data_IF_956077253706
#
_entry.id   IF_956077253706
#
_cell.length_a   1.000
_cell.length_b   1.000
_cell.length_c   1.000
_cell.angle_alpha   90.00
_cell.angle_beta   90.00
_cell.angle_gamma   90.00
#
_symmetry.space_group_name_H-M   'P 1'
#
loop_
_entity.id
_entity.type
_entity.pdbx_description
1 polymer ?
#
# COMPACT_ATOMS: atom_id res chain seq x y z
N UNK A 1 -25.69 -2.90 -12.13
CA UNK A 1 -24.03 -1.96 -12.67
C UNK A 1 -24.20 -0.83 -12.73
N UNK A 2 -24.00 -0.46 -12.03
CA UNK A 2 -24.33 1.24 -12.36
C UNK A 2 -22.13 1.95 -12.39
N UNK A 3 -22.59 2.39 -13.85
CA UNK A 3 -21.05 2.61 -13.37
C UNK A 3 -20.81 4.08 -12.82
N UNK A 4 -19.42 3.70 -11.69
CA UNK A 4 -18.74 4.84 -11.40
C UNK A 4 -18.18 5.79 -12.07
N UNK A 5 -18.18 6.89 -11.82
CA UNK A 5 -17.82 8.55 -12.92
C UNK A 5 -16.39 8.40 -12.46
N UNK A 6 -15.73 8.67 -13.63
CA UNK A 6 -14.21 9.10 -13.15
C UNK A 6 -13.87 9.90 -12.11
N UNK A 7 -12.72 9.33 -11.52
CA UNK A 7 -12.50 10.09 -10.02
C UNK A 7 -10.87 10.94 -10.54
N UNK A 8 -10.98 12.11 -10.83
CA UNK A 8 -10.25 12.79 -10.53
C UNK A 8 -9.33 13.08 -8.82
N UNK A 9 -8.58 12.82 -8.44
CA UNK A 9 -7.98 13.11 -7.31
C UNK A 9 -7.66 14.55 -7.52
N UNK A 10 -8.25 15.57 -6.68
CA UNK A 10 -7.61 17.20 -6.54
C UNK A 10 -6.49 16.77 -5.76
N UNK A 11 -5.30 17.00 -5.93
CA UNK A 11 -4.45 17.09 -5.16
C UNK A 11 -4.33 18.95 -4.66
N UNK A 12 -4.11 18.84 -3.38
CA UNK A 12 -4.38 20.27 -3.04
C UNK A 12 -2.86 21.11 -2.88
N UNK A 13 -2.68 22.06 -3.71
CA UNK A 13 -1.84 22.48 -3.94
C UNK A 13 -1.62 23.52 -2.71
N UNK A 14 -0.60 23.65 -1.88
CA UNK A 14 -0.13 24.72 -0.83
C UNK A 14 1.15 25.67 -1.79
N UNK A 15 0.87 26.89 -1.98
CA UNK A 15 1.72 27.47 -2.54
C UNK A 15 2.52 27.95 -1.74
N UNK A 16 4.25 27.27 -1.12
CA UNK A 16 4.42 28.39 -0.26
C UNK A 16 5.90 29.50 -0.84
N UNK A 17 5.49 30.32 -0.68
CA UNK A 17 6.35 31.45 -1.10
C UNK A 17 7.76 31.46 -0.21
N UNK A 18 8.63 31.51 -1.40
CA UNK A 18 10.18 32.12 -0.85
C UNK A 18 10.84 33.50 -1.13
N UNK A 19 10.99 34.02 -0.19
CA UNK A 19 11.95 34.90 0.20
C UNK A 19 13.26 34.41 0.11
N UNK A 20 13.49 35.26 -0.90
CA UNK A 20 15.36 35.10 -1.13
C UNK A 20 16.03 36.51 -0.24
N UNK A 21 16.69 36.43 0.67
CA UNK A 21 17.97 37.00 1.14
C UNK A 21 19.00 36.54 0.87
N UNK A 22 19.71 37.92 0.20
CA UNK A 22 20.94 37.87 -0.09
C UNK A 22 21.61 38.60 1.20
N UNK A 23 22.24 37.46 1.78
CA UNK A 23 23.43 38.54 2.60
C UNK A 23 25.23 37.53 2.56
N UNK A 24 25.90 38.50 2.12
CA UNK A 24 27.68 38.60 1.63
C UNK A 24 28.09 38.69 3.31
N UNK A 25 29.04 37.08 3.49
CA UNK A 25 29.90 37.28 4.47
C UNK A 25 30.86 36.71 4.50
N UNK A 26 32.14 37.37 5.18
CA UNK A 26 33.25 37.05 4.44
C UNK A 26 33.85 35.87 4.74
N UNK A 27 35.18 35.52 4.70
CA UNK A 27 36.31 34.32 4.57
C UNK A 27 36.54 34.26 6.05
N UNK A 28 36.77 33.66 7.11
CA UNK A 28 37.34 33.07 7.91
C UNK A 28 38.16 31.62 8.34
N UNK A 29 39.44 31.56 7.80
CA UNK A 29 39.81 30.37 7.80
C UNK A 29 39.64 30.02 8.55
N UNK A 30 39.58 28.54 8.97
CA UNK A 30 39.34 27.68 10.69
C UNK A 30 40.75 26.33 10.03
N UNK A 31 41.56 26.32 11.01
CA UNK A 31 42.76 25.47 10.68
C UNK A 31 41.59 24.00 11.13
N UNK A 32 41.75 23.03 9.75
CA UNK A 32 42.21 21.52 10.13
C UNK A 32 41.06 20.95 10.74
N UNK A 33 39.87 20.89 10.11
CA UNK A 33 38.60 20.08 10.25
C UNK A 33 39.13 18.66 9.68
N UNK A 34 39.35 17.87 10.30
CA UNK A 34 39.75 16.30 9.84
C UNK A 34 38.59 16.07 9.31
N UNK A 35 38.52 15.63 7.76
CA UNK A 35 37.29 15.08 7.25
C UNK A 35 36.80 14.10 8.08
N UNK A 36 35.14 13.89 8.37
CA UNK A 36 34.46 12.77 9.19
C UNK A 36 34.71 11.42 7.97
N UNK A 37 35.40 10.34 8.96
CA UNK A 37 35.76 9.57 8.63
C UNK A 37 34.11 9.11 7.78
N UNK A 38 34.08 7.93 6.46
CA UNK A 38 32.92 7.49 5.46
C UNK A 38 32.68 6.72 6.68
N UNK A 39 31.51 6.72 7.17
CA UNK A 39 30.69 5.72 8.08
C UNK A 39 30.09 4.50 7.20
N UNK A 40 31.12 3.68 7.43
CA UNK A 40 30.46 2.55 6.37
C UNK A 40 28.70 2.80 6.29
N UNK A 41 27.68 2.71 5.35
CA UNK A 41 26.85 2.79 4.50
C UNK A 41 26.35 1.43 6.18
N UNK A 42 25.37 1.81 6.65
CA UNK A 42 24.06 0.72 7.16
C UNK A 42 23.99 -0.11 6.37
N UNK A 43 23.54 -1.49 7.02
CA UNK A 43 23.03 -2.61 6.09
C UNK A 43 21.62 -2.16 6.15
N UNK A 44 21.05 -2.26 4.39
CA UNK A 44 19.44 -2.21 4.78
C UNK A 44 18.31 -3.22 5.59
N UNK A 45 17.34 -2.79 6.57
CA UNK A 45 16.51 -3.46 7.59
C UNK A 45 16.10 -4.54 6.72
N UNK A 46 16.42 -5.73 7.23
CA UNK A 46 16.01 -7.14 6.92
C UNK A 46 14.77 -7.12 6.77
N UNK A 47 14.04 -7.41 5.95
CA UNK A 47 12.33 -7.58 6.17
C UNK A 47 11.97 -9.01 5.64
N UNK A 48 13.13 -9.90 6.08
CA UNK A 48 12.93 -11.25 6.34
C UNK A 48 11.35 -11.80 7.11
N UNK A 49 11.22 -11.15 8.07
CA UNK A 49 10.83 -11.85 9.26
C UNK A 49 9.60 -11.23 9.30
N UNK A 50 9.23 -10.29 8.34
CA UNK A 50 7.86 -9.93 7.88
C UNK A 50 7.23 -10.47 6.65
N UNK A 51 8.10 -10.98 5.72
CA UNK A 51 7.21 -11.62 4.50
C UNK A 51 6.25 -12.69 5.09
N UNK A 52 6.18 -13.36 6.03
CA UNK A 52 5.67 -14.69 6.31
C UNK A 52 5.24 -14.69 7.83
N UNK A 53 5.14 -13.55 8.92
CA UNK A 53 5.35 -14.01 9.78
C UNK A 53 4.60 -14.82 11.31
N UNK A 54 5.33 -16.14 11.63
CA UNK A 54 4.14 -17.13 12.29
C UNK A 54 3.37 -16.34 12.80
N UNK A 55 2.24 -16.62 12.37
CA UNK A 55 0.93 -16.80 12.74
C UNK A 55 0.48 -15.20 13.29
N UNK A 56 1.23 -14.19 12.85
CA UNK A 56 0.60 -12.74 13.11
C UNK A 56 0.57 -12.41 12.23
N UNK A 57 -1.00 -11.39 12.28
CA UNK A 57 -1.76 -10.96 11.17
C UNK A 57 -1.26 -9.31 11.46
N UNK A 58 -1.58 -8.74 9.94
CA UNK A 58 -1.02 -7.49 9.66
C UNK A 58 -2.97 -6.97 9.89
N UNK A 59 -3.37 -5.48 10.86
CA UNK A 59 -4.92 -4.68 10.54
C UNK A 59 -4.02 -3.55 10.13
N UNK A 60 -4.71 -3.09 9.07
CA UNK A 60 -4.32 -1.59 7.90
C UNK A 60 -5.54 -0.84 8.22
N UNK A 61 -4.39 0.32 7.68
CA UNK A 61 -5.78 1.51 7.68
C UNK A 61 -4.98 2.35 7.07
N UNK A 62 -5.73 2.78 5.87
CA UNK A 62 -5.97 3.87 4.60
C UNK A 62 -6.76 4.74 4.96
N UNK A 63 -6.47 6.08 5.47
CA UNK A 63 -7.28 7.33 6.36
C UNK A 63 -6.94 8.77 5.41
N UNK A 64 -7.75 9.67 5.24
CA UNK A 64 -7.59 11.24 4.92
C UNK A 64 -6.01 11.92 6.09
N UNK A 65 -5.14 12.32 4.98
CA UNK A 65 -4.16 12.95 5.69
C UNK A 65 -3.13 11.85 6.88
N UNK A 66 -3.70 10.51 7.03
CA UNK A 66 -2.33 9.77 7.25
C UNK A 66 -1.62 9.08 6.50
N UNK A 67 -0.11 8.71 6.62
CA UNK A 67 0.15 9.17 8.45
C UNK A 67 1.08 10.12 8.36
N UNK A 68 0.68 11.10 7.76
CA UNK A 68 1.51 12.84 7.83
C UNK A 68 1.09 13.34 9.31
N UNK A 69 -0.49 12.67 9.78
CA UNK A 69 -1.06 12.62 11.01
C UNK A 69 -1.71 11.42 11.42
N UNK A 70 -0.92 11.53 12.60
CA UNK A 70 -1.37 10.05 13.51
C UNK A 70 -3.08 10.46 13.96
N UNK A 71 -3.90 11.40 13.99
CA UNK A 71 -4.95 11.24 14.53
C UNK A 71 -6.01 10.65 14.26
N UNK A 72 -6.20 10.58 12.75
CA UNK A 72 -7.27 9.41 11.54
C UNK A 72 -6.86 7.97 12.00
N UNK A 73 -5.28 7.49 12.25
CA UNK A 73 -4.88 6.40 12.97
C UNK A 73 -5.42 6.08 14.13
N UNK A 74 -5.49 6.82 15.02
CA UNK A 74 -5.63 6.54 16.36
C UNK A 74 -7.21 6.84 16.32
N UNK A 75 -7.92 7.36 15.92
CA UNK A 75 -9.59 7.36 15.69
C UNK A 75 -10.07 5.74 15.06
N UNK A 76 -9.27 5.43 14.14
CA UNK A 76 -9.53 4.16 13.61
C UNK A 76 -9.37 2.82 14.80
N UNK A 77 -8.08 3.12 15.19
CA UNK A 77 -7.53 2.22 16.44
C UNK A 77 -8.82 2.49 17.57
N UNK A 78 -9.28 3.16 18.00
CA UNK A 78 -10.35 3.24 18.89
C UNK A 78 -11.78 2.19 18.21
N UNK A 79 -11.70 2.69 17.12
CA UNK A 79 -13.14 2.05 16.83
C UNK A 79 -13.14 1.20 16.32
N UNK A 80 -11.66 0.33 15.80
CA UNK A 80 -11.34 -1.27 15.37
C UNK A 80 -11.21 -2.15 16.73
N UNK A 81 -11.06 -1.41 18.03
CA UNK A 81 -10.63 -1.89 19.25
C UNK A 81 -9.14 -2.30 19.16
N UNK A 82 -8.39 -1.96 18.00
CA UNK A 82 -7.13 -3.06 17.86
C UNK A 82 -6.07 -1.66 17.38
N UNK A 83 -5.06 -2.02 17.59
CA UNK A 83 -3.76 -0.85 17.48
C UNK A 83 -3.36 -1.18 15.94
N UNK A 84 -3.49 -0.66 14.84
CA UNK A 84 -2.99 -0.74 13.06
C UNK A 84 -1.73 -0.85 13.06
N UNK A 85 -1.09 -1.95 12.35
CA UNK A 85 0.25 -1.89 12.46
C UNK A 85 0.82 -2.36 10.91
N UNK A 86 -0.26 -1.73 10.36
CA UNK A 86 0.49 -1.27 8.62
C UNK A 86 -0.52 0.22 8.43
N UNK A 87 0.33 1.46 7.57
CA UNK A 87 -0.83 2.57 7.57
C UNK A 87 -0.54 2.71 5.97
N UNK A 88 -1.30 2.89 4.95
CA UNK A 88 -1.17 3.10 4.00
C UNK A 88 -1.44 4.68 3.17
N UNK A 89 -0.72 5.26 2.29
CA UNK A 89 -0.80 5.99 1.70
C UNK A 89 -0.63 6.20 -0.01
N UNK A 90 -1.68 6.55 -0.69
CA UNK A 90 -1.72 7.19 -1.82
C UNK A 90 -0.53 7.86 -2.25
N UNK A 91 0.67 7.87 -3.11
CA UNK A 91 1.48 8.64 -3.67
C UNK A 91 1.40 8.79 -5.00
N UNK A 92 0.90 10.20 -5.56
CA UNK A 92 0.85 10.08 -7.07
C UNK A 92 2.42 9.97 -7.83
N UNK A 93 2.42 9.67 -8.84
CA UNK A 93 3.80 9.70 -10.24
C UNK A 93 4.51 10.75 -9.99
N UNK A 94 5.71 11.13 -10.01
CA UNK A 94 6.74 12.21 -9.85
C UNK A 94 6.73 13.12 -8.61
N UNK A 95 5.97 12.28 -7.95
CA UNK A 95 5.59 13.08 -6.29
C UNK A 95 7.20 12.94 -5.51
N UNK A 96 7.51 13.30 -5.03
CA UNK A 96 8.70 13.02 -4.00
C UNK A 96 7.89 11.72 -2.79
N UNK A 97 9.16 10.97 -1.81
CA UNK A 97 8.30 10.17 -0.95
C UNK A 97 8.42 10.83 0.10
N UNK A 98 7.01 11.13 0.60
CA UNK A 98 6.77 11.26 2.03
C UNK A 98 8.19 10.04 2.85
N UNK A 99 8.86 10.97 3.13
CA UNK A 99 9.77 10.31 4.11
C UNK A 99 9.79 10.46 5.69
N UNK A 100 8.52 11.56 5.96
CA UNK A 100 8.38 11.67 7.36
C UNK A 100 6.95 11.29 7.52
N UNK A 101 5.99 10.80 6.21
CA UNK A 101 4.75 10.11 6.83
C UNK A 101 5.28 8.71 7.16
N UNK A 102 6.65 8.02 6.10
CA UNK A 102 6.84 6.92 6.63
C UNK A 102 7.75 7.06 8.05
N UNK A 103 8.41 7.54 8.42
CA UNK A 103 8.60 7.94 9.87
C UNK A 103 7.44 7.63 11.02
N UNK A 104 6.52 8.35 10.74
CA UNK A 104 5.44 8.79 11.59
C UNK A 104 4.69 7.30 11.67
N UNK A 105 4.73 6.29 10.79
CA UNK A 105 3.98 5.26 10.65
C UNK A 105 4.84 4.23 11.41
N UNK A 106 6.34 4.14 11.48
CA UNK A 106 7.29 3.48 11.58
C UNK A 106 7.51 4.03 13.50
N UNK A 107 7.16 5.19 13.70
CA UNK A 107 6.99 5.57 15.06
C UNK A 107 5.87 5.12 15.78
N UNK A 108 4.97 5.61 15.36
CA UNK A 108 3.85 4.47 15.72
C UNK A 108 4.15 2.99 15.95
N UNK A 109 4.67 2.33 15.22
CA UNK A 109 4.68 0.77 15.35
C UNK A 109 4.63 0.19 14.11
N UNK A 110 3.77 1.00 12.98
CA UNK A 110 3.01 0.10 11.76
C UNK A 110 4.28 0.41 10.49
N UNK A 111 4.09 -0.40 9.91
CA UNK A 111 4.24 -0.77 8.34
C UNK A 111 3.85 0.74 7.73
N UNK A 112 4.88 1.15 6.84
CA UNK A 112 4.49 2.13 5.83
C UNK A 112 3.52 1.23 4.75
N UNK A 113 2.96 1.81 4.32
CA UNK A 113 2.76 0.65 2.75
C UNK A 113 2.12 2.71 1.55
N UNK A 114 2.78 2.52 1.10
CA UNK A 114 3.20 3.25 -0.17
C UNK A 114 2.40 2.32 -1.57
N UNK A 115 0.93 3.38 -1.92
CA UNK A 115 0.60 2.71 -2.77
C UNK A 115 0.74 4.04 -3.90
N UNK A 116 1.52 3.11 -5.02
CA UNK A 116 2.31 4.10 -6.16
C UNK A 116 1.25 4.48 -7.52
N UNK A 117 1.02 5.17 -7.84
CA UNK A 117 0.04 5.45 -8.90
C UNK A 117 0.53 6.43 -9.94
N UNK A 118 0.62 5.53 -11.15
CA UNK A 118 0.98 6.11 -12.42
C UNK A 118 0.36 6.72 -13.20
N UNK A 119 -0.48 7.94 -12.53
CA UNK A 119 -1.66 9.11 -13.54
C UNK A 119 -0.93 10.10 -14.63
N UNK A 120 0.41 10.43 -13.73
CA UNK A 120 0.82 11.91 -14.96
C UNK A 120 2.04 10.75 -16.35
N UNK A 121 1.90 9.68 -16.12
CA UNK A 121 2.99 8.70 -17.36
C UNK A 121 2.21 7.41 -17.43
N UNK A 122 2.30 6.38 -18.52
CA UNK A 122 2.06 5.55 -19.33
C UNK A 122 3.18 4.65 -18.51
N UNK A 123 2.44 3.62 -18.29
CA UNK A 123 3.71 2.11 -17.94
C UNK A 123 4.19 1.62 -18.89
N UNK A 124 3.88 1.93 -20.39
CA UNK A 124 4.92 1.83 -21.41
C UNK A 124 5.93 2.91 -21.42
N UNK A 125 5.56 3.73 -21.04
CA UNK A 125 6.76 4.98 -20.58
C UNK A 125 7.69 4.49 -19.89
N UNK A 126 7.37 3.76 -18.58
CA UNK A 126 7.97 3.48 -17.44
C UNK A 126 8.44 2.68 -17.90
N UNK A 127 8.11 1.19 -18.65
CA UNK A 127 8.54 0.31 -18.76
C UNK A 127 10.23 0.55 -20.19
N UNK A 128 10.11 1.75 -20.59
CA UNK A 128 11.16 2.19 -21.86
C UNK A 128 12.30 2.92 -20.61
N UNK A 129 11.87 2.90 -19.47
CA UNK A 129 13.02 3.42 -18.44
C UNK A 129 13.12 5.07 -18.38
N UNK A 130 11.86 5.76 -19.31
CA UNK A 130 11.69 7.14 -19.18
C UNK A 130 11.91 8.34 -17.81
N UNK A 131 10.94 7.37 -17.03
CA UNK A 131 11.52 7.37 -15.42
C UNK A 131 12.46 7.11 -14.21
N UNK A 132 13.27 6.68 -15.22
CA UNK A 132 14.51 5.81 -14.51
C UNK A 132 15.43 6.68 -13.46
N UNK A 133 15.52 7.79 -13.58
CA UNK A 133 15.89 8.80 -12.80
C UNK A 133 15.11 9.78 -11.34
N UNK A 134 13.70 9.61 -12.03
CA UNK A 134 12.57 9.45 -10.70
C UNK A 134 12.61 8.43 -9.86
N UNK A 135 12.51 6.89 -10.37
CA UNK A 135 12.45 6.19 -9.54
C UNK A 135 13.55 5.73 -8.73
N UNK A 136 14.77 5.85 -9.20
CA UNK A 136 16.19 5.61 -8.43
C UNK A 136 15.89 7.00 -7.54
N UNK A 137 15.66 8.42 -7.69
CA UNK A 137 15.41 8.98 -6.66
C UNK A 137 14.65 8.21 -5.14
N UNK A 138 13.20 7.78 -5.79
CA UNK A 138 12.32 7.28 -4.49
C UNK A 138 13.46 5.89 -3.87
N UNK A 139 14.07 5.09 -4.69
CA UNK A 139 14.22 3.97 -4.60
C UNK A 139 15.74 4.08 -3.00
N UNK A 140 16.08 5.73 -3.43
CA UNK A 140 17.64 6.01 -2.81
C UNK A 140 16.86 6.17 -1.18
N UNK A 141 15.81 7.31 -1.39
CA UNK A 141 15.04 7.72 -0.48
C UNK A 141 14.30 6.34 0.46
N UNK A 142 14.11 5.37 0.13
CA UNK A 142 13.44 4.22 0.88
C UNK A 142 14.99 3.41 1.49
N UNK A 143 15.91 4.12 0.83
CA UNK A 143 17.19 2.94 1.13
C UNK A 143 17.78 3.72 2.36
N UNK A 144 17.62 5.59 2.37
CA UNK A 144 17.99 5.94 3.54
C UNK A 144 17.24 6.27 4.70
N UNK A 145 15.64 5.55 4.14
CA UNK A 145 14.89 5.11 5.95
C UNK A 145 15.63 3.93 6.56
N UNK A 146 15.91 3.24 6.15
CA UNK A 146 16.29 2.28 6.49
C UNK A 146 15.57 1.48 7.84
N UNK A 147 14.24 1.59 7.02
CA UNK A 147 13.05 0.89 7.85
C UNK A 147 12.18 0.33 6.87
N UNK A 148 11.36 -1.22 7.00
CA UNK A 148 10.96 -1.74 6.06
C UNK A 148 9.65 -0.77 5.45
N UNK A 149 9.34 -1.15 4.15
CA UNK A 149 8.68 -0.05 3.08
C UNK A 149 7.70 -1.24 2.60
N UNK A 150 6.38 -1.68 2.46
CA UNK A 150 5.37 -1.58 1.91
C UNK A 150 5.16 -0.97 0.56
N UNK A 151 5.50 -1.53 -0.70
CA UNK A 151 5.15 -0.66 -1.72
C UNK A 151 3.97 -1.99 -3.04
N UNK A 152 3.02 -0.82 -3.06
CA UNK A 152 2.07 -1.56 -4.79
C UNK A 152 2.59 -0.61 -5.61
N UNK A 153 2.28 -1.20 -6.94
CA UNK A 153 2.76 -0.25 -8.24
C UNK A 153 1.62 -0.19 -8.77
N UNK A 154 1.04 0.56 -9.58
CA UNK A 154 -0.05 0.15 -10.08
C UNK A 154 -1.28 -0.66 -9.71
N UNK A 155 -1.89 -0.59 -8.47
CA UNK A 155 -2.83 -1.21 -7.97
C UNK A 155 -3.99 -1.38 -8.98
N UNK A 156 -4.68 -2.57 -8.78
CA UNK A 156 -6.07 -2.68 -9.51
C UNK A 156 -6.03 -2.62 -10.55
N UNK A 157 -4.32 -3.16 -11.80
CA UNK A 157 -4.27 -3.12 -13.13
C UNK A 157 -5.07 -3.73 -14.11
N UNK A 158 -5.84 -4.68 -13.32
CA UNK A 158 -6.86 -5.81 -13.86
C UNK A 158 -7.92 -5.15 -14.27
N UNK A 159 -8.22 -3.40 -13.45
CA UNK A 159 -9.46 -2.74 -13.59
C UNK A 159 -9.51 -2.24 -14.98
N UNK A 160 -10.48 -1.31 -15.18
CA UNK A 160 -10.84 -0.36 -16.73
C UNK A 160 -10.43 1.02 -16.40
N UNK A 161 -10.64 1.15 -14.84
CA UNK A 161 -10.93 2.48 -14.55
C UNK A 161 -9.81 3.43 -14.06
N UNK A 162 -8.52 3.10 -14.05
CA UNK A 162 -7.41 3.84 -13.71
C UNK A 162 -6.79 4.14 -15.06
N UNK A 163 -5.82 4.60 -15.50
CA UNK A 163 -4.74 4.66 -16.51
C UNK A 163 -3.81 4.17 -16.77
N UNK A 164 -3.49 3.41 -15.81
CA UNK A 164 -2.78 2.00 -16.17
C UNK A 164 -3.51 0.74 -15.97
N UNK A 165 -4.55 0.80 -16.15
CA UNK A 165 -5.66 -0.44 -15.80
C UNK A 165 -5.51 -1.22 -17.76
N UNK A 166 -6.58 -2.12 -17.83
CA UNK A 166 -6.41 -2.60 -19.05
C UNK A 166 -6.71 -2.20 -19.98
N UNK A 167 -7.23 -0.65 -20.27
CA UNK A 167 -7.41 0.06 -21.08
C UNK A 167 -6.53 0.88 -21.55
N UNK A 168 -5.83 1.20 -21.12
CA UNK A 168 -4.58 2.07 -21.34
C UNK A 168 -3.15 0.97 -21.29
N UNK A 169 -3.08 0.06 -20.44
CA UNK A 169 -2.12 -0.98 -20.35
C UNK A 169 -1.63 -1.88 -20.83
N UNK A 170 -1.02 -2.98 -21.52
CA UNK A 170 -0.39 -4.44 -21.90
C UNK A 170 0.16 -5.15 -20.78
N UNK A 171 -0.05 -6.11 -20.62
CA UNK A 171 0.75 -6.86 -19.42
C UNK A 171 1.89 -6.79 -19.80
N UNK A 172 2.56 -6.71 -20.53
CA UNK A 172 3.68 -6.70 -21.07
C UNK A 172 4.20 -6.04 -20.88
N UNK A 173 3.69 -4.50 -20.99
CA UNK A 173 4.28 -3.21 -20.28
C UNK A 173 4.40 -3.27 -18.69
N UNK A 174 3.40 -3.53 -18.36
CA UNK A 174 2.82 -3.55 -16.92
C UNK A 174 4.10 -4.62 -16.56
N UNK A 175 4.56 -5.75 -16.89
CA UNK A 175 5.18 -6.52 -16.16
C UNK A 175 6.85 -6.39 -16.70
N UNK A 176 7.06 -5.60 -17.31
CA UNK A 176 7.95 -4.59 -17.75
C UNK A 176 8.59 -3.69 -17.03
N UNK A 177 7.50 -2.88 -16.79
CA UNK A 177 7.56 -1.59 -15.98
C UNK A 177 7.84 -2.25 -14.03
N UNK A 178 7.09 -2.93 -14.11
CA UNK A 178 7.55 -3.61 -12.58
C UNK A 178 8.65 -4.35 -12.17
N UNK A 179 9.30 -4.86 -13.22
CA UNK A 179 10.50 -5.69 -13.24
C UNK A 179 11.59 -4.86 -13.40
N UNK A 180 11.26 -3.50 -14.05
CA UNK A 180 12.37 -2.28 -13.80
C UNK A 180 12.19 -1.43 -12.84
N UNK A 181 11.45 -1.34 -12.16
CA UNK A 181 10.76 -0.63 -10.49
C UNK A 181 12.13 -1.52 -10.14
N UNK A 182 11.83 -2.37 -10.03
CA UNK A 182 12.60 -3.45 -8.61
C UNK A 182 14.27 -3.64 -8.79
N UNK A 183 14.55 -3.76 -10.12
CA UNK A 183 15.90 -3.63 -10.11
C UNK A 183 16.61 -2.60 -10.29
N UNK A 184 15.94 -1.17 -10.59
CA UNK A 184 16.29 -0.03 -10.00
C UNK A 184 16.43 0.31 -8.57
N UNK A 185 15.55 -0.18 -7.82
CA UNK A 185 15.38 -0.42 -6.18
C UNK A 185 16.58 -0.84 -5.80
N UNK A 186 16.79 -2.18 -6.65
CA UNK A 186 17.93 -3.28 -5.85
C UNK A 186 19.42 -2.57 -6.50
N UNK A 187 19.45 -2.11 -7.76
CA UNK A 187 20.90 -1.05 -7.67
C UNK A 187 21.18 -0.02 -6.96
N UNK A 188 20.13 0.98 -6.17
CA UNK A 188 20.13 1.54 -5.26
C UNK A 188 20.36 0.76 -3.69
N UNK A 189 20.31 -0.33 -3.50
CA UNK A 189 20.59 -1.13 -2.69
C UNK A 189 18.99 -0.74 -1.58
N UNK A 190 18.19 -0.40 -2.23
CA UNK A 190 16.57 -0.58 -1.39
C UNK A 190 16.22 -1.81 -1.04
N UNK A 191 16.58 -2.75 -0.35
CA UNK A 191 16.40 -4.18 0.05
C UNK A 191 15.45 -4.21 1.08
N UNK A 192 15.04 -2.77 2.13
CA UNK A 192 14.20 -2.74 2.48
C UNK A 192 12.68 -2.77 2.40
N UNK A 193 12.44 -2.94 1.22
CA UNK A 193 10.87 -3.12 0.32
C UNK A 193 10.65 -4.45 0.56
N UNK A 194 9.04 -4.44 0.81
CA UNK A 194 8.05 -5.42 0.89
C UNK A 194 7.36 -5.26 -0.18
N UNK A 195 7.27 -5.95 -1.72
CA UNK A 195 6.26 -5.81 -2.87
C UNK A 195 5.51 -6.53 -2.79
N UNK A 196 4.37 -5.68 -2.71
CA UNK A 196 2.80 -6.06 -3.19
C UNK A 196 2.54 -6.16 -4.62
N UNK A 197 2.33 -7.16 -5.20
CA UNK A 197 1.65 -7.02 -6.02
C UNK A 197 -0.11 -7.32 -6.17
N UNK A 198 -0.96 -6.16 -6.66
CA UNK A 198 -1.92 -5.85 -6.10
C UNK A 198 -2.95 -5.59 -7.24
N UNK A 199 -4.08 -6.74 -7.83
CA UNK A 199 -5.11 -6.89 -8.57
C UNK A 199 -6.41 -6.33 -8.01
N UNK A 200 -7.49 -5.81 -8.45
CA UNK A 200 -8.56 -6.05 -7.41
C UNK A 200 -9.23 -7.56 -7.86
N UNK A 201 -10.26 -8.05 -6.87
CA UNK A 201 -11.16 -8.67 -7.76
C UNK A 201 -11.99 -9.23 -9.07
N UNK A 202 -11.52 -10.60 -9.48
CA UNK A 202 -12.14 -10.85 -11.09
C UNK A 202 -13.13 -10.67 -11.59
N UNK A 203 -13.78 -9.91 -10.69
CA UNK A 203 -15.73 -9.71 -11.26
C UNK A 203 -15.40 -8.49 -12.13
N UNK A 204 -14.58 -7.78 -12.32
CA UNK A 204 -14.33 -6.25 -12.66
C UNK A 204 -14.65 -6.77 -14.33
N UNK A 205 -13.59 -8.03 -14.97
CA UNK A 205 -12.91 -8.46 -16.23
C UNK A 205 -12.64 -9.93 -16.31
N UNK A 206 -13.87 -10.75 -15.85
CA UNK A 206 -13.67 -12.37 -15.58
C UNK A 206 -12.84 -12.75 -16.55
N UNK A 207 -12.59 -12.45 -18.02
CA UNK A 207 -11.76 -12.86 -19.26
C UNK A 207 -10.42 -12.56 -18.99
N UNK A 208 -9.94 -11.72 -17.65
CA UNK A 208 -8.67 -11.25 -17.95
C UNK A 208 -8.06 -12.67 -17.34
N UNK A 209 -6.77 -12.68 -17.80
CA UNK A 209 -5.97 -13.78 -17.29
C UNK A 209 -4.48 -13.06 -16.37
N UNK A 210 -5.24 -12.86 -15.14
CA UNK A 210 -4.13 -11.96 -14.26
C UNK A 210 -2.22 -12.68 -14.30
N UNK A 211 -2.73 -14.02 -14.90
CA UNK A 211 -1.44 -14.48 -14.91
C UNK A 211 -0.52 -14.16 -15.69
N UNK A 212 -0.96 -13.71 -16.73
CA UNK A 212 -0.20 -12.57 -17.99
C UNK A 212 0.33 -11.23 -17.05
N UNK A 213 0.34 -10.89 -16.15
CA UNK A 213 0.60 -9.53 -15.61
C UNK A 213 0.85 -9.63 -14.45
N UNK A 214 1.56 -10.75 -13.91
CA UNK A 214 2.49 -11.27 -13.16
C UNK A 214 3.99 -11.23 -12.77
N UNK A 215 4.80 -10.31 -12.84
CA UNK A 215 6.19 -10.01 -13.20
C UNK A 215 7.10 -10.96 -12.48
N UNK A 216 6.64 -12.75 -11.63
CA UNK A 216 7.26 -13.37 -11.30
C UNK A 216 7.70 -13.48 -9.84
N UNK A 217 7.66 -14.56 -8.98
CA UNK A 217 8.01 -14.58 -7.89
C UNK A 217 9.23 -13.50 -7.62
N UNK A 218 10.21 -13.58 -7.98
CA UNK A 218 11.38 -13.20 -7.51
C UNK A 218 10.63 -11.55 -7.28
N UNK A 219 10.13 -10.93 -7.74
CA UNK A 219 9.72 -9.68 -7.72
C UNK A 219 8.75 -9.28 -6.88
N UNK A 220 7.81 -10.36 -6.12
CA UNK A 220 6.51 -10.33 -5.50
C UNK A 220 6.99 -10.43 -4.06
N UNK A 221 7.02 -10.00 -3.14
CA UNK A 221 6.98 -10.60 -1.43
C UNK A 221 5.41 -11.22 -1.42
N UNK A 222 4.79 -9.82 -1.72
CA UNK A 222 3.10 -10.39 -1.29
C UNK A 222 2.29 -10.27 -2.41
N UNK A 223 1.18 -11.23 -2.36
CA UNK A 223 -0.02 -10.37 -3.64
C UNK A 223 -1.29 -10.16 -2.81
N UNK A 224 -1.44 -8.74 -2.98
CA UNK A 224 -2.37 -7.97 -2.13
C UNK A 224 -3.97 -8.39 -3.95
N UNK A 225 -4.79 -8.31 -2.38
CA UNK A 225 -5.83 -8.08 -3.14
C UNK A 225 -6.93 -6.75 -2.61
N UNK A 226 -7.50 -5.97 -3.66
CA UNK A 226 -8.51 -4.79 -3.33
C UNK A 226 -9.67 -5.68 -3.82
N UNK A 227 -10.30 -5.60 -2.95
CA UNK A 227 -12.47 -5.62 -3.04
C UNK A 227 -12.97 -4.94 -1.88
N UNK A 228 -14.28 -5.18 -2.24
CA UNK A 228 -15.06 -3.99 -1.21
C UNK A 228 -16.62 -4.89 -1.09
N UNK A 229 -17.07 -4.77 0.02
CA UNK A 229 -18.24 -5.74 0.30
C UNK A 229 -19.15 -4.81 -0.34
N UNK A 230 -20.30 -5.00 -1.31
CA UNK A 230 -21.35 -3.54 -1.29
C UNK A 230 -22.51 -4.19 -1.14
N UNK A 231 -23.18 -2.86 -1.73
CA UNK A 231 -24.65 -3.60 -1.03
C UNK A 231 -25.34 -4.84 -2.31
N UNK A 232 -25.07 -4.88 -3.30
CA UNK A 232 -25.53 -5.57 -4.06
C UNK A 232 -24.29 -6.65 -4.76
N UNK A 233 -23.59 -7.22 -3.83
CA UNK A 233 -22.42 -7.94 -4.32
C UNK A 233 -22.12 -8.96 -3.38
N UNK A 234 -21.20 -9.56 -3.54
CA UNK A 234 -20.70 -10.93 -2.62
C UNK A 234 -20.61 -10.04 -1.36
N UNK A 235 -21.02 -11.01 0.03
CA UNK A 235 -21.27 -10.52 1.07
C UNK A 235 -20.35 -11.32 1.87
N UNK A 236 -19.93 -12.32 1.44
CA UNK A 236 -19.12 -13.30 2.22
C UNK A 236 -17.06 -12.83 1.63
N UNK A 237 -16.45 -13.29 2.49
CA UNK A 237 -15.13 -13.43 2.49
C UNK A 237 -15.21 -14.41 1.41
N UNK A 238 -15.35 -15.39 1.46
CA UNK A 238 -14.97 -16.62 0.40
C UNK A 238 -15.49 -16.55 -0.87
N UNK A 239 -16.61 -15.61 -0.92
CA UNK A 239 -17.45 -14.96 -2.28
C UNK A 239 -16.80 -14.19 -3.21
N UNK A 240 -16.49 -12.99 -2.19
CA UNK A 240 -15.47 -12.19 -2.74
C UNK A 240 -14.54 -12.14 -3.24
N UNK A 241 -13.62 -12.33 -2.22
CA UNK A 241 -11.71 -12.82 -2.59
C UNK A 241 -11.33 -14.41 -3.11
N UNK A 242 -12.34 -15.65 -2.35
CA UNK A 242 -12.09 -16.79 -3.23
C UNK A 242 -11.83 -17.08 -5.09
N UNK A 243 -12.83 -16.94 -5.52
CA UNK A 243 -12.57 -17.23 -7.11
C UNK A 243 -10.82 -16.39 -7.62
N UNK A 244 -10.83 -15.07 -7.22
CA UNK A 244 -9.42 -14.44 -7.28
C UNK A 244 -8.23 -15.38 -6.89
N UNK A 245 -8.55 -15.30 -5.46
CA UNK A 245 -7.22 -16.34 -4.39
C UNK A 245 -7.07 -18.05 -5.46
N UNK A 246 -8.05 -18.31 -6.03
CA UNK A 246 -7.85 -19.62 -6.62
C UNK A 246 -7.41 -19.38 -7.84
N UNK A 247 -7.72 -18.36 -8.76
CA UNK A 247 -6.87 -18.07 -9.83
C UNK A 247 -5.22 -17.74 -9.99
N UNK A 248 -5.19 -17.03 -8.76
CA UNK A 248 -3.66 -16.75 -8.24
C UNK A 248 -2.76 -18.04 -7.60
N UNK A 249 -4.02 -18.78 -7.38
CA UNK A 249 -3.12 -19.63 -6.96
C UNK A 249 -2.40 -21.05 -8.01
N UNK A 250 -3.27 -20.93 -9.12
CA UNK A 250 -2.50 -21.44 -10.62
C UNK A 250 -1.21 -21.52 -10.72
N UNK A 251 -0.48 -20.05 -10.39
CA UNK A 251 0.54 -19.69 -10.69
C UNK A 251 1.67 -19.47 -9.88
N UNK A 252 1.61 -18.85 -8.66
CA UNK A 252 2.06 -18.52 -7.08
C UNK A 252 1.63 -18.93 -6.02
N UNK A 253 2.39 -19.46 -4.99
CA UNK A 253 2.25 -19.54 -3.67
C UNK A 253 2.81 -18.55 -2.42
N UNK A 254 2.87 -17.35 -2.85
CA UNK A 254 3.25 -15.67 -2.12
C UNK A 254 1.61 -15.06 -1.45
N UNK A 255 1.89 -15.24 0.15
CA UNK A 255 0.82 -15.42 0.85
C UNK A 255 0.31 -13.80 0.61
N UNK A 256 -1.14 -13.88 0.90
CA UNK A 256 -2.00 -12.76 0.16
C UNK A 256 -2.01 -12.01 1.49
N UNK A 257 -2.51 -10.64 1.46
CA UNK A 257 -2.52 -9.76 1.88
C UNK A 257 -3.91 -9.05 1.41
N UNK A 258 -5.03 -8.46 1.57
CA UNK A 258 -6.29 -8.34 1.57
C UNK A 258 -5.67 -6.02 1.87
N UNK A 259 -5.16 -5.73 0.19
CA UNK A 259 -4.57 -4.17 0.59
C UNK A 259 -5.23 -3.44 0.63
N UNK A 260 -6.60 -3.69 0.06
CA UNK A 260 -7.72 -2.56 0.34
C UNK A 260 -8.80 -3.15 0.53
N UNK A 261 -9.96 -3.01 1.25
CA UNK A 261 -10.93 -2.99 1.62
C UNK A 261 -11.87 -2.00 2.53
N UNK A 262 -13.37 -2.43 2.62
CA UNK A 262 -14.11 -2.18 3.25
C UNK A 262 -15.32 -2.26 3.32
N UNK A 263 -16.49 -2.12 3.52
CA UNK A 263 -18.06 -2.49 3.99
C UNK A 263 -18.81 -1.48 3.52
N UNK A 264 -19.57 -1.65 2.73
CA UNK A 264 -20.79 -0.63 2.36
C UNK A 264 -21.95 -0.40 2.95
N UNK A 265 -22.41 0.92 3.46
CA UNK A 265 -23.18 0.77 4.66
C UNK A 265 -24.10 0.06 4.09
N UNK A 266 -25.21 -1.14 4.47
CA UNK A 266 -26.18 -1.35 3.75
C UNK A 266 -27.12 -2.72 4.83
N UNK A 267 -28.06 -3.43 4.76
CA UNK A 267 -28.04 -4.46 5.86
C UNK A 267 -27.63 -5.70 5.93
N UNK A 268 -26.03 -5.61 5.15
CA UNK A 268 -25.64 -7.02 5.28
C UNK A 268 -24.22 -6.13 6.04
N UNK A 269 -24.06 -5.13 6.43
CA UNK A 269 -22.84 -4.41 6.40
C UNK A 269 -22.10 -5.09 7.41
N UNK A 270 -22.68 -5.76 8.89
CA UNK A 270 -22.25 -6.43 9.82
C UNK A 270 -22.02 -7.96 9.52
N UNK A 271 -22.66 -8.26 8.76
CA UNK A 271 -22.73 -9.98 8.44
C UNK A 271 -20.66 -9.79 7.96
N UNK A 272 -21.06 -8.75 6.60
CA UNK A 272 -19.90 -8.60 5.62
C UNK A 272 -18.66 -8.15 6.56
N UNK A 273 -18.51 -7.67 7.58
CA UNK A 273 -17.78 -7.42 8.51
C UNK A 273 -17.12 -8.58 9.14
N UNK A 274 -18.24 -9.39 10.02
CA UNK A 274 -17.75 -10.17 10.76
C UNK A 274 -16.81 -11.33 9.63
N UNK A 275 -17.48 -11.60 8.57
CA UNK A 275 -16.95 -12.41 7.40
C UNK A 275 -15.71 -11.86 6.83
N UNK A 276 -14.86 -10.70 7.17
CA UNK A 276 -14.17 -10.31 6.73
C UNK A 276 -12.85 -10.71 7.74
N UNK A 277 -13.41 -10.34 9.29
CA UNK A 277 -12.34 -11.03 9.90
C UNK A 277 -12.30 -12.29 10.43
N UNK A 278 -13.44 -13.10 10.12
CA UNK A 278 -13.14 -14.43 10.48
C UNK A 278 -12.35 -15.33 9.04
N UNK A 279 -12.38 -14.96 8.23
CA UNK A 279 -12.20 -15.35 6.94
C UNK A 279 -10.69 -15.26 6.75
N UNK A 280 -9.89 -14.01 7.30
CA UNK A 280 -8.69 -13.51 7.61
C UNK A 280 -8.19 -14.27 8.50
N UNK A 281 -8.73 -14.56 9.64
CA UNK A 281 -8.60 -15.17 11.03
C UNK A 281 -8.48 -17.34 10.69
N UNK A 282 -9.35 -17.53 9.48
CA UNK A 282 -9.02 -19.11 9.32
C UNK A 282 -8.32 -19.20 8.23
N UNK A 283 -7.84 -18.14 7.22
CA UNK A 283 -6.89 -18.43 6.14
C UNK A 283 -5.81 -18.32 6.57
N UNK A 284 -4.39 -19.36 6.89
CA UNK A 284 -3.18 -19.35 7.00
C UNK A 284 -2.52 -18.49 6.27
N UNK A 285 -2.47 -18.25 5.15
CA UNK A 285 -1.84 -17.97 4.06
C UNK A 285 -2.36 -16.41 3.68
N UNK A 286 -3.35 -15.49 4.96
CA UNK A 286 -3.64 -14.50 4.66
C UNK A 286 -3.09 -13.78 5.42
N UNK A 287 -2.19 -12.87 5.25
CA UNK A 287 -1.54 -12.21 6.57
C UNK A 287 -2.04 -10.65 7.00
N UNK A 288 -3.38 -10.17 6.51
CA UNK A 288 -3.92 -9.54 7.04
C UNK A 288 -4.91 -8.74 5.99
N UNK A 289 -5.93 -7.48 6.38
CA UNK A 289 -6.38 -6.60 5.91
C UNK A 289 -5.91 -4.91 5.84
N UNK A 290 -6.13 -3.97 4.87
CA UNK A 290 -5.87 -2.86 5.26
C UNK A 290 -7.26 -2.54 4.84
N UNK A 291 -7.73 -1.56 6.00
CA UNK A 291 -9.47 -0.99 6.09
C UNK A 291 -9.08 0.22 4.85
N UNK A 292 -9.78 0.49 4.29
CA UNK A 292 -10.39 1.64 3.17
C UNK A 292 -11.21 2.96 4.26
N UNK A 293 -10.71 3.52 4.72
CA UNK A 293 -11.41 4.39 6.12
C UNK A 293 -11.90 5.92 5.36
N UNK A 294 -12.62 6.41 4.28
CA UNK A 294 -12.23 7.12 3.72
C UNK A 294 -14.26 7.47 3.37
N UNK A 295 -14.62 8.80 3.18
CA UNK A 295 -15.91 9.37 2.79
C UNK A 295 -15.83 9.45 1.33
N UNK A 296 -15.98 8.84 0.10
CA UNK A 296 -15.51 8.81 -1.10
C UNK A 296 -17.12 8.31 -2.22
N UNK A 297 -16.87 9.14 -3.06
CA UNK A 297 -18.19 9.02 -4.08
C UNK A 297 -19.38 8.57 -3.53
N UNK A 298 -19.33 9.66 -2.54
CA UNK A 298 -21.26 9.23 -1.95
C UNK A 298 -21.18 8.36 -1.25
N UNK A 299 -20.34 7.25 -0.86
CA UNK A 299 -20.08 6.39 0.25
C UNK A 299 -19.60 6.33 1.75
N UNK A 300 -19.90 5.96 2.65
CA UNK A 300 -19.31 6.56 3.63
C UNK A 300 -18.46 5.06 4.40
N UNK A 301 -17.20 5.08 3.90
CA UNK A 301 -16.53 3.75 4.24
C UNK A 301 -15.90 3.61 5.75
N UNK A 302 -15.88 4.60 6.46
CA UNK A 302 -15.13 5.31 7.44
C UNK A 302 -15.78 4.08 8.84
N UNK A 303 -15.13 3.60 9.36
CA UNK A 303 -15.51 2.23 10.39
C UNK A 303 -16.33 3.29 11.92
N UNK A 304 -15.63 4.31 12.40
CA UNK A 304 -15.44 5.82 13.08
C UNK A 304 -17.38 5.91 13.42
N UNK A 305 -17.80 5.91 12.00
CA UNK A 305 -19.03 6.30 12.01
C UNK A 305 -20.17 5.46 12.28
N UNK A 306 -19.81 4.25 12.36
CA UNK A 306 -20.83 3.18 12.12
C UNK A 306 -20.80 2.01 13.84
N UNK A 307 -21.12 2.03 14.49
CA UNK A 307 -20.90 1.70 16.07
C UNK A 307 -21.19 0.07 15.91
N UNK A 308 -22.31 -0.40 14.86
CA UNK A 308 -22.22 -2.24 14.93
C UNK A 308 -21.36 -2.82 14.14
N UNK A 309 -20.67 -1.90 12.88
CA UNK A 309 -19.26 -2.59 12.50
C UNK A 309 -18.16 -2.60 13.16
N UNK A 310 -18.18 -1.33 13.97
CA UNK A 310 -17.38 -1.50 14.89
C UNK A 310 -17.25 -2.20 15.79
N UNK A 311 -18.36 -2.94 16.44
CA UNK A 311 -18.49 -4.10 17.45
C UNK A 311 -18.20 -5.63 16.83
N UNK A 312 -18.28 -5.72 15.43
CA UNK A 312 -18.16 -6.88 14.82
C UNK A 312 -16.44 -6.85 14.50
N UNK A 313 -15.90 -5.92 14.10
CA UNK A 313 -14.51 -5.70 13.92
C UNK A 313 -13.81 -5.78 14.87
N UNK A 314 -14.12 -5.58 16.25
CA UNK A 314 -13.14 -5.08 16.93
C UNK A 314 -13.27 -6.67 18.00
N UNK A 315 -14.80 -7.43 18.00
CA UNK A 315 -15.21 -8.51 18.24
C UNK A 315 -14.47 -9.47 17.48
N UNK A 316 -13.92 -9.54 16.12
CA UNK A 316 -13.45 -10.36 15.37
C UNK A 316 -12.15 -10.53 15.63
N UNK A 317 -11.20 -9.09 15.83
CA UNK A 317 -9.68 -8.81 16.28
C UNK A 317 -9.72 -9.23 17.68
N UNK A 318 -10.31 -9.25 18.83
CA UNK A 318 -10.23 -10.48 20.00
C UNK A 318 -9.67 -11.41 19.99
N UNK A 319 -8.14 -11.39 21.00
CA UNK A 319 -7.63 -12.68 20.19
C UNK A 319 -6.88 -12.81 19.20
N UNK A 320 -6.82 -11.60 18.14
CA UNK A 320 -5.79 -12.07 17.07
C UNK A 320 -4.51 -11.48 17.47
N UNK A 321 -3.22 -12.28 17.33
CA UNK A 321 -2.22 -11.86 16.99
C UNK A 321 -1.83 -11.03 16.26
N UNK A 322 -1.57 -9.46 16.84
CA UNK A 322 -1.01 -8.50 15.42
C UNK A 322 0.83 -8.66 15.16
N UNK A 323 0.99 -8.84 14.16
CA UNK A 323 2.61 -8.58 14.19
C UNK A 323 3.09 -7.40 14.58
N UNK A 324 4.24 -7.78 14.99
CA UNK A 324 5.31 -6.69 16.24
C UNK A 324 5.93 -5.84 14.74
N UNK A 325 5.76 -5.34 14.43
CA UNK A 325 6.67 -4.65 12.79
C UNK A 325 8.18 -4.27 13.25
N UNK A 326 8.63 -4.06 14.60
CA UNK A 326 9.75 -3.52 15.14
C UNK A 326 9.98 -4.92 15.55
N UNK A 327 9.64 -6.10 15.75
CA UNK A 327 10.13 -7.01 16.32
C UNK A 327 9.51 -8.25 15.63
N UNK A 328 9.75 -8.76 14.89
CA UNK A 328 8.82 -9.40 13.59
C UNK A 328 8.98 -11.37 13.99
#
# INVERSE_FOLDING_TARGET
MRLLPKLRVIGSFVLAGALAACGSSALYGVPGAEAPGSATPAKPYNVSGLLDPAGGKFLGVQAPGAPDSLGPVRTFAASAGARPNLIGEYMAWNDPMDTQAAANAWSYGALYYMVWEPYDTTVASIAAGRSDAYITRVARQVRALNQPVAISFGHEFNGYWYPWGTTGTTAADFVAAWRLIHRLFAAADARNVIWIWNPNVIDADPQLDLSSYYPGDAYVSWVGITGYFSITGPDTFDTLYGPTMQEIRGFTNKPFIIAETSVETGPNEVAAAQSLVSGVRQSPDVLGFVWFNYQKLGVDWRLETRPPVQAAIAGGLAGLRLVNVRRP
#
